data_IF_356260948927
#
_entry.id   IF_356260948927
#
_cell.length_a   1.000
_cell.length_b   1.000
_cell.length_c   1.000
_cell.angle_alpha   90.00
_cell.angle_beta   90.00
_cell.angle_gamma   90.00
#
_symmetry.space_group_name_H-M   'P 1'
#
loop_
_entity.id
_entity.type
_entity.pdbx_description
1 polymer ?
#
# COMPACT_ATOMS: atom_id res chain seq x y z
N UNK A 1 -6.65 -4.99 14.36
CA UNK A 1 -5.46 -6.22 13.57
C UNK A 1 -5.69 -5.11 12.05
N UNK A 2 -4.50 -4.82 11.74
CA UNK A 2 -4.45 -4.04 10.45
C UNK A 2 -4.66 -4.68 9.46
N UNK A 3 -5.41 -4.16 8.15
CA UNK A 3 -5.39 -4.55 6.66
C UNK A 3 -4.91 -3.58 5.81
N UNK A 4 -4.60 -4.00 4.58
CA UNK A 4 -3.96 -2.51 3.60
C UNK A 4 -4.61 -4.04 2.53
N UNK A 5 -4.78 -3.66 1.45
CA UNK A 5 -5.45 -4.24 0.03
C UNK A 5 -5.28 -3.24 -1.17
N UNK A 6 -4.56 -3.88 -2.14
CA UNK A 6 -4.69 -2.92 -3.11
C UNK A 6 -5.93 -3.76 -4.52
N UNK A 7 -5.58 -2.88 -5.33
CA UNK A 7 -6.90 -2.53 -6.10
C UNK A 7 -6.64 -3.98 -7.22
N UNK A 8 -5.59 -4.86 -7.59
CA UNK A 8 -5.35 -6.00 -8.26
C UNK A 8 -5.95 -7.33 -7.14
N UNK A 9 -6.61 -7.00 -6.29
CA UNK A 9 -7.03 -7.87 -5.33
C UNK A 9 -5.94 -9.04 -4.44
N UNK A 10 -4.86 -8.23 -4.32
CA UNK A 10 -3.67 -8.38 -2.77
C UNK A 10 -3.89 -7.82 -1.92
N UNK A 11 -4.04 -8.77 -0.70
CA UNK A 11 -4.44 -8.02 0.53
C UNK A 11 -3.41 -8.75 1.70
N UNK A 12 -3.48 -7.44 2.47
CA UNK A 12 -2.09 -8.29 3.88
C UNK A 12 -2.85 -7.88 5.12
N UNK A 13 -3.00 -8.53 5.82
CA UNK A 13 -3.07 -8.32 6.84
C UNK A 13 -2.18 -9.02 8.24
N UNK A 14 -1.98 -8.30 9.56
CA UNK A 14 -1.23 -8.44 10.60
C UNK A 14 -1.54 -7.84 11.29
N UNK A 15 -1.16 -8.02 12.57
CA UNK A 15 -1.12 -7.20 13.97
C UNK A 15 0.08 -6.00 14.18
N UNK A 16 0.64 -6.29 13.14
CA UNK A 16 2.24 -5.51 12.91
C UNK A 16 2.07 -4.90 11.99
N UNK A 17 1.38 -3.20 12.54
CA UNK A 17 1.41 -2.11 11.02
C UNK A 17 2.36 -2.19 10.02
N UNK A 18 3.63 -2.34 10.54
CA UNK A 18 4.73 -2.09 9.97
C UNK A 18 5.25 -3.14 8.95
N UNK A 19 4.61 -4.63 9.51
CA UNK A 19 4.51 -5.55 8.87
C UNK A 19 3.74 -5.71 7.64
N UNK A 20 2.65 -5.32 7.81
CA UNK A 20 1.36 -4.76 6.65
C UNK A 20 1.95 -3.59 5.43
N UNK A 21 2.77 -2.60 6.16
CA UNK A 21 2.98 -1.49 5.09
C UNK A 21 4.45 -2.14 4.54
N UNK A 22 5.44 -2.85 4.95
CA UNK A 22 6.32 -3.27 4.03
C UNK A 22 5.70 -4.47 3.19
N UNK A 23 4.89 -5.38 3.40
CA UNK A 23 4.02 -6.24 2.55
C UNK A 23 3.49 -5.60 1.67
N UNK A 24 2.91 -4.74 1.96
CA UNK A 24 2.54 -3.87 0.89
C UNK A 24 3.29 -3.29 -0.54
N UNK A 25 4.53 -2.44 0.35
CA UNK A 25 5.41 -1.73 -0.48
C UNK A 25 5.97 -3.27 -1.56
N UNK A 26 6.31 -3.77 -1.19
CA UNK A 26 7.14 -4.81 -1.41
C UNK A 26 6.04 -5.61 -2.66
N UNK A 27 5.09 -5.80 -2.83
CA UNK A 27 4.00 -6.17 -3.54
C UNK A 27 3.87 -5.07 -4.86
N UNK A 28 4.15 -4.00 -4.31
CA UNK A 28 3.70 -3.02 -5.32
C UNK A 28 5.17 -2.59 -6.06
N UNK A 29 6.18 -2.42 -5.25
CA UNK A 29 7.22 -2.49 -6.34
C UNK A 29 7.44 -3.77 -7.12
N UNK A 30 7.25 -5.01 -7.00
CA UNK A 30 7.27 -6.61 -7.49
C UNK A 30 6.56 -6.36 -9.10
N UNK A 31 5.09 -6.27 -8.56
CA UNK A 31 4.08 -6.32 -9.32
C UNK A 31 3.71 -5.31 -10.19
N UNK A 32 4.16 -4.17 -9.33
CA UNK A 32 3.12 -2.71 -10.13
C UNK A 32 4.55 -1.76 -10.49
N UNK A 33 5.64 -2.46 -10.29
CA UNK A 33 7.13 -1.41 -10.38
C UNK A 33 6.85 -0.35 -12.27
N UNK A 34 6.10 -0.83 -13.38
CA UNK A 34 6.15 -0.05 -13.82
C UNK A 34 5.22 0.98 -13.93
N UNK A 35 3.74 0.34 -13.29
CA UNK A 35 2.79 1.65 -13.25
C UNK A 35 3.21 2.55 -12.27
N UNK A 36 4.25 2.46 -11.20
CA UNK A 36 4.63 3.31 -9.78
C UNK A 36 5.94 4.29 -10.70
N UNK A 37 6.62 3.62 -11.86
CA UNK A 37 7.67 4.68 -12.60
C UNK A 37 6.69 5.18 -13.61
N UNK A 38 5.81 5.33 -13.86
CA UNK A 38 4.89 5.71 -14.97
C UNK A 38 4.31 7.47 -14.26
N UNK A 39 4.08 7.03 -12.80
CA UNK A 39 3.44 7.85 -12.01
C UNK A 39 4.20 9.28 -12.02
N UNK A 40 3.23 10.59 -11.73
CA UNK A 40 4.11 11.86 -10.89
C UNK A 40 4.19 11.68 -9.65
N UNK A 41 4.91 12.26 -9.40
CA UNK A 41 5.10 12.75 -7.60
C UNK A 41 3.71 12.66 -7.15
N UNK A 42 2.95 14.01 -7.47
CA UNK A 42 1.14 14.45 -7.21
C UNK A 42 0.54 12.71 -7.29
N UNK A 43 0.57 11.98 -8.32
CA UNK A 43 0.01 10.94 -7.89
C UNK A 43 0.34 10.01 -6.99
N UNK A 44 2.00 9.71 -6.80
CA UNK A 44 2.38 8.80 -5.79
C UNK A 44 2.01 9.00 -4.33
N UNK A 45 2.27 10.47 -3.70
CA UNK A 45 1.56 11.37 -3.05
C UNK A 45 0.08 11.00 -2.62
N UNK A 46 -0.83 10.92 -3.92
CA UNK A 46 -2.26 10.75 -3.58
C UNK A 46 -2.68 9.08 -3.41
N UNK A 47 -1.80 8.40 -3.72
CA UNK A 47 -1.76 7.02 -3.40
C UNK A 47 -1.02 6.95 -1.91
N UNK A 48 -0.16 7.09 -1.75
CA UNK A 48 0.35 7.11 0.24
C UNK A 48 -0.68 7.54 0.69
N UNK A 49 -0.88 8.77 0.50
CA UNK A 49 -1.90 9.11 1.31
C UNK A 49 -3.11 8.07 1.48
N UNK A 50 -4.05 7.66 0.81
CA UNK A 50 -4.87 6.66 0.48
C UNK A 50 -4.01 5.48 1.34
N UNK A 51 -2.95 4.90 1.66
CA UNK A 51 -2.52 3.56 2.18
C UNK A 51 -2.38 4.04 3.46
N UNK A 52 -2.14 5.22 4.08
CA UNK A 52 -2.22 5.95 5.55
C UNK A 52 -3.21 5.65 5.87
N UNK A 53 -4.40 6.41 5.17
CA UNK A 53 -6.05 6.36 5.76
C UNK A 53 -6.15 5.12 6.11
N UNK A 54 -5.84 4.06 5.33
CA UNK A 54 -6.33 2.40 5.30
C UNK A 54 -5.38 2.20 6.72
N UNK A 55 -4.31 2.20 6.69
CA UNK A 55 -3.76 2.06 8.02
C UNK A 55 -4.18 2.41 9.28
N UNK A 56 -4.65 3.86 8.89
CA UNK A 56 -5.05 4.61 10.58
C UNK A 56 -6.56 3.84 11.16
N UNK A 57 -7.39 3.80 9.62
CA UNK A 57 -8.84 3.16 9.78
C UNK A 57 -8.68 1.81 10.52
N UNK A 58 -7.45 1.35 10.68
CA UNK A 58 -7.19 -0.01 11.65
C UNK A 58 -6.90 0.06 13.12
N UNK A 59 -6.71 1.52 13.42
CA UNK A 59 -6.64 1.50 14.97
C UNK A 59 -7.54 1.77 15.62
#
# INVERSE_FOLDING_TARGET
>A
MTTLSCNCGFAVKDANRYKVEATMWHHAIQDHADMLKSMTVEQIEQWLMNKDKQLDAAV
#
